data_IF_745982968666
#
_entry.id   IF_745982968666
#
_cell.length_a   1.000
_cell.length_b   1.000
_cell.length_c   1.000
_cell.angle_alpha   90.00
_cell.angle_beta   90.00
_cell.angle_gamma   90.00
#
_symmetry.space_group_name_H-M   'P 1'
#
loop_
_entity.id
_entity.type
_entity.pdbx_description
1 polymer ?
#
# COMPACT_ATOMS: atom_id res chain seq x y z
N UNK A 1 -44.24 -9.06 32.26
CA UNK A 1 -43.09 -9.80 32.10
C UNK A 1 -41.80 -8.99 31.45
N UNK A 2 -40.93 -9.04 32.10
CA UNK A 2 -39.95 -7.57 32.79
C UNK A 2 -39.05 -7.52 31.15
N UNK A 3 -39.34 -6.59 30.94
CA UNK A 3 -38.66 -6.06 29.77
C UNK A 3 -36.83 -6.64 29.88
N UNK A 4 -36.24 -7.42 29.35
CA UNK A 4 -35.10 -8.20 29.43
C UNK A 4 -33.88 -6.20 29.31
N UNK A 5 -33.23 -5.94 30.17
CA UNK A 5 -32.70 -5.03 29.58
C UNK A 5 -31.75 -4.72 28.49
N UNK A 6 -32.54 -4.30 27.49
CA UNK A 6 -32.09 -4.21 25.89
C UNK A 6 -30.75 -2.97 26.25
N UNK A 7 -29.50 -3.51 25.67
CA UNK A 7 -28.56 -2.62 25.78
C UNK A 7 -28.14 -1.64 24.91
N UNK A 8 -28.18 -0.34 24.84
CA UNK A 8 -28.53 0.72 24.16
C UNK A 8 -27.62 0.61 22.87
N UNK A 9 -28.31 0.77 22.14
CA UNK A 9 -27.20 0.61 20.55
C UNK A 9 -25.96 1.47 20.64
N UNK A 10 -25.54 2.36 21.55
CA UNK A 10 -23.76 2.57 22.00
C UNK A 10 -23.38 1.35 22.82
N UNK A 11 -24.12 0.63 23.37
CA UNK A 11 -23.84 -0.62 24.29
C UNK A 11 -23.05 -2.10 22.91
N UNK A 12 -24.10 -1.71 22.51
CA UNK A 12 -23.66 -2.62 21.43
C UNK A 12 -22.28 -2.54 20.57
N UNK A 13 -22.34 -1.19 20.29
CA UNK A 13 -20.54 -0.76 19.44
C UNK A 13 -19.72 -0.95 20.61
N UNK A 14 -19.61 -0.82 21.93
CA UNK A 14 -19.01 -0.75 22.96
C UNK A 14 -18.33 -2.15 22.65
N UNK A 15 -19.19 -3.04 22.85
CA UNK A 15 -19.37 -4.55 23.64
C UNK A 15 -18.14 -5.15 21.98
N UNK A 16 -18.54 -4.81 20.98
CA UNK A 16 -18.14 -5.02 19.50
C UNK A 16 -16.66 -4.17 19.62
N UNK A 17 -16.26 -3.30 20.02
CA UNK A 17 -15.01 -2.60 20.02
C UNK A 17 -14.02 -3.74 21.63
N UNK A 18 -14.38 -4.00 22.52
CA UNK A 18 -13.77 -4.19 23.22
C UNK A 18 -13.49 -5.95 22.69
N UNK A 19 -14.61 -6.73 22.52
CA UNK A 19 -14.71 -8.16 21.33
C UNK A 19 -13.15 -7.86 20.37
N UNK A 20 -13.11 -6.91 19.54
CA UNK A 20 -12.13 -6.15 18.79
C UNK A 20 -10.88 -6.36 18.96
N UNK A 21 -10.96 -5.60 20.39
CA UNK A 21 -9.19 -5.53 21.04
C UNK A 21 -9.14 -6.78 21.65
N UNK A 22 -9.82 -7.43 22.66
CA UNK A 22 -9.52 -8.52 22.99
C UNK A 22 -9.06 -10.11 22.10
N UNK A 23 -10.29 -9.97 21.16
CA UNK A 23 -9.57 -10.75 19.79
C UNK A 23 -8.40 -10.32 19.45
N UNK A 24 -7.51 -9.25 19.02
CA UNK A 24 -6.50 -9.01 18.66
C UNK A 24 -5.17 -9.08 19.56
N UNK A 25 -5.51 -8.90 21.16
CA UNK A 25 -4.48 -9.16 21.89
C UNK A 25 -4.36 -10.63 22.08
N UNK A 26 -5.21 -11.41 22.13
CA UNK A 26 -5.49 -12.94 22.50
C UNK A 26 -4.86 -13.77 20.90
N UNK A 27 -5.01 -12.78 19.72
CA UNK A 27 -3.50 -13.32 18.70
C UNK A 27 -2.62 -13.06 18.73
N UNK A 28 -2.33 -11.92 19.47
CA UNK A 28 -0.88 -11.35 19.75
C UNK A 28 -0.13 -12.71 21.02
N UNK A 29 -1.30 -12.67 21.86
CA UNK A 29 -0.69 -14.11 23.27
C UNK A 29 -0.27 -15.27 22.36
N UNK A 30 -1.62 -15.78 21.74
CA UNK A 30 -1.53 -17.12 21.21
C UNK A 30 -0.04 -16.94 20.48
N UNK A 31 0.11 -15.54 19.41
CA UNK A 31 1.47 -15.91 19.09
C UNK A 31 2.99 -16.00 19.53
N UNK A 32 2.83 -15.14 20.60
CA UNK A 32 3.49 -15.07 21.67
C UNK A 32 3.82 -16.50 22.45
N UNK A 33 2.85 -17.46 22.41
CA UNK A 33 2.73 -18.31 23.15
C UNK A 33 3.21 -19.71 22.41
N UNK A 34 3.21 -19.78 21.06
CA UNK A 34 3.65 -21.06 19.70
C UNK A 34 4.24 -20.33 19.32
N UNK A 35 4.49 -18.77 18.67
CA UNK A 35 6.09 -18.90 17.83
C UNK A 35 7.57 -18.80 18.89
N UNK A 36 8.13 -19.94 17.65
CA UNK A 36 9.74 -20.00 18.82
C UNK A 36 10.17 -19.03 18.74
N UNK A 37 10.93 -18.66 19.83
CA UNK A 37 11.57 -17.51 20.19
C UNK A 37 13.14 -17.60 20.41
N UNK A 38 13.83 -17.46 19.18
CA UNK A 38 15.31 -17.27 18.76
C UNK A 38 15.63 -15.89 18.70
N UNK A 39 15.45 -15.38 19.80
CA UNK A 39 16.72 -13.89 19.28
C UNK A 39 17.85 -14.04 19.34
N UNK A 40 18.56 -13.75 18.31
CA UNK A 40 19.70 -13.10 17.57
C UNK A 40 20.03 -11.72 17.36
N UNK A 41 21.39 -10.85 17.60
CA UNK A 41 21.85 -9.45 17.37
C UNK A 41 21.26 -9.48 15.99
N UNK A 42 21.63 -10.49 15.00
CA UNK A 42 21.18 -9.84 13.64
C UNK A 42 19.33 -10.13 13.18
N UNK A 43 18.67 -10.44 14.33
CA UNK A 43 17.53 -9.95 13.70
C UNK A 43 16.76 -9.25 14.30
N UNK A 44 17.82 -8.72 15.41
CA UNK A 44 17.22 -7.62 16.39
C UNK A 44 17.81 -6.01 15.39
N UNK A 45 18.84 -6.42 14.64
CA UNK A 45 19.60 -5.38 13.95
C UNK A 45 18.37 -4.63 12.94
N UNK A 46 18.75 -3.63 12.78
CA UNK A 46 18.09 -2.59 11.17
C UNK A 46 18.43 -3.05 9.96
N UNK A 47 16.99 -3.31 9.07
CA UNK A 47 17.89 -4.16 8.02
C UNK A 47 18.06 -3.06 6.62
N UNK A 48 19.18 -3.40 6.43
CA UNK A 48 20.01 -2.32 5.29
C UNK A 48 20.61 -3.54 4.19
N UNK A 49 19.71 -4.29 3.73
CA UNK A 49 20.32 -4.71 2.57
C UNK A 49 21.47 -5.52 2.64
N UNK A 50 22.03 -6.34 4.05
CA UNK A 50 23.16 -7.13 4.51
C UNK A 50 24.32 -6.15 5.12
N UNK A 51 24.23 -4.70 5.12
CA UNK A 51 25.29 -3.86 5.12
C UNK A 51 24.93 -3.25 6.59
N UNK A 52 26.17 -2.56 7.65
CA UNK A 52 26.33 -2.26 8.74
C UNK A 52 25.59 -0.68 8.25
N UNK A 53 24.30 -0.10 9.06
CA UNK A 53 23.53 0.63 9.19
C UNK A 53 25.12 2.00 9.42
N UNK A 54 25.86 3.00 8.64
CA UNK A 54 26.13 3.88 8.14
C UNK A 54 25.58 5.34 8.63
N UNK A 55 26.24 5.96 9.02
CA UNK A 55 25.68 7.64 9.17
C UNK A 55 24.60 7.85 10.19
N UNK A 56 23.57 8.88 9.56
CA UNK A 56 22.71 9.61 10.91
C UNK A 56 21.75 9.50 10.32
N UNK A 57 21.14 8.86 10.66
CA UNK A 57 19.42 8.12 10.62
C UNK A 57 18.35 9.67 10.37
N UNK A 58 19.09 11.10 10.83
CA UNK A 58 18.05 12.37 10.44
C UNK A 58 18.17 12.56 9.19
N UNK A 59 16.51 11.88 8.61
CA UNK A 59 16.57 12.73 7.20
C UNK A 59 15.42 13.92 7.18
N UNK A 60 16.49 15.23 6.51
CA UNK A 60 14.80 16.28 6.42
C UNK A 60 14.09 16.04 6.03
N UNK A 61 12.67 16.18 6.70
CA UNK A 61 11.23 16.01 6.66
C UNK A 61 10.70 16.73 5.26
N UNK A 62 10.18 16.38 4.93
CA UNK A 62 9.31 17.34 3.51
C UNK A 62 7.91 18.05 4.31
N UNK A 63 8.13 19.12 3.95
CA UNK A 63 7.28 20.11 4.45
C UNK A 63 5.65 19.84 3.78
N UNK A 64 5.51 19.33 2.52
CA UNK A 64 4.48 18.71 1.84
C UNK A 64 3.55 17.99 2.59
N UNK A 65 4.02 16.99 3.79
CA UNK A 65 3.00 16.17 4.26
C UNK A 65 2.08 16.98 5.64
N UNK A 66 3.14 18.05 5.74
CA UNK A 66 2.33 19.00 6.33
C UNK A 66 1.06 20.18 5.95
N UNK A 67 1.69 20.43 4.84
CA UNK A 67 0.25 21.14 3.83
C UNK A 67 -0.95 19.82 3.59
N UNK A 68 -0.46 18.73 3.17
CA UNK A 68 -1.83 17.82 2.66
C UNK A 68 -2.58 17.24 3.85
N UNK A 69 -1.48 17.57 5.54
CA UNK A 69 -2.48 17.09 6.60
C UNK A 69 -3.20 18.01 6.69
N UNK A 70 -2.63 19.74 6.71
CA UNK A 70 -3.46 20.83 6.83
C UNK A 70 -4.81 21.45 6.01
N UNK A 71 -4.33 20.65 4.85
CA UNK A 71 -5.98 20.61 3.91
C UNK A 71 -6.43 19.72 4.36
N UNK A 72 -6.46 18.33 4.81
CA UNK A 72 -7.45 17.10 4.93
C UNK A 72 -8.12 17.99 6.43
N UNK A 73 -7.32 18.19 7.17
CA UNK A 73 -7.82 18.89 8.37
C UNK A 73 -9.01 19.83 8.30
N UNK A 74 -8.49 20.85 7.34
CA UNK A 74 -9.75 22.17 7.29
C UNK A 74 -10.74 21.38 6.47
N UNK A 75 -11.01 20.48 5.77
CA UNK A 75 -11.94 19.31 4.61
C UNK A 75 -12.79 18.60 5.68
N UNK A 76 -12.08 18.30 6.93
CA UNK A 76 -12.79 17.43 7.75
C UNK A 76 -13.77 18.31 8.81
N UNK A 77 -12.95 19.23 9.03
CA UNK A 77 -13.69 19.99 10.01
C UNK A 77 -14.91 20.63 9.06
N UNK A 78 -14.97 20.94 7.85
CA UNK A 78 -16.12 21.39 6.99
C UNK A 78 -17.38 20.84 6.62
N UNK A 79 -16.69 18.99 7.05
CA UNK A 79 -17.95 18.17 7.02
C UNK A 79 -18.58 18.15 8.23
N UNK A 80 -18.16 18.43 8.84
CA UNK A 80 -18.93 18.64 10.38
C UNK A 80 -19.97 19.80 10.25
N UNK A 81 -20.51 20.81 9.12
CA UNK A 81 -21.35 21.44 8.62
C UNK A 81 -22.32 20.94 7.56
N UNK A 82 -21.45 20.06 6.74
CA UNK A 82 -22.28 19.67 5.98
C UNK A 82 -23.08 18.33 6.18
N UNK A 83 -23.25 17.58 7.12
CA UNK A 83 -23.56 16.13 7.81
C UNK A 83 -25.37 17.11 8.55
N UNK A 84 -25.04 17.96 9.00
CA UNK A 84 -26.41 18.30 9.58
C UNK A 84 -27.17 19.11 9.13
N UNK A 85 -26.86 19.88 7.96
CA UNK A 85 -27.75 19.75 7.04
C UNK A 85 -28.36 18.62 5.66
N UNK A 86 -27.11 17.67 5.43
CA UNK A 86 -27.58 16.48 4.89
C UNK A 86 -28.71 15.50 5.59
N UNK A 87 -28.63 15.69 6.90
CA UNK A 87 -29.57 14.86 7.59
C UNK A 87 -31.16 15.80 7.63
N UNK A 88 -31.34 16.90 8.02
CA UNK A 88 -32.22 17.81 8.10
C UNK A 88 -32.86 18.28 6.72
N UNK A 89 -32.38 18.93 5.64
CA UNK A 89 -32.86 18.81 4.24
C UNK A 89 -34.10 18.27 3.50
N UNK A 90 -34.49 17.31 4.07
CA UNK A 90 -35.61 17.05 3.69
C UNK A 90 -36.93 16.27 4.75
N UNK A 91 -36.89 17.37 5.69
CA UNK A 91 -37.37 17.42 6.77
C UNK A 91 -39.14 18.31 6.30
N UNK A 92 -40.03 17.08 6.61
CA UNK A 92 -40.98 17.50 6.14
C UNK A 92 -42.12 18.82 6.90
N UNK A 93 -41.43 18.67 8.15
CA UNK A 93 -41.94 19.99 9.30
C UNK A 93 -41.70 21.05 8.55
N UNK A 94 -40.23 21.54 8.56
CA UNK A 94 -39.29 22.20 8.08
C UNK A 94 -40.15 23.03 6.54
N UNK A 95 -40.32 21.97 5.97
CA UNK A 95 -40.63 22.17 4.44
C UNK A 95 -42.26 22.70 4.51
N UNK A 96 -43.01 22.28 5.49
CA UNK A 96 -44.46 22.40 5.50
C UNK A 96 -44.42 24.07 6.29
N UNK A 97 -43.48 24.49 7.12
CA UNK A 97 -43.12 25.53 7.52
C UNK A 97 -42.99 26.47 6.84
N UNK A 98 -42.14 27.03 5.77
CA UNK A 98 -42.10 27.72 4.82
C UNK A 98 -41.23 27.17 3.78
N UNK A 99 -42.31 27.54 2.47
CA UNK A 99 -42.46 26.74 1.26
C UNK A 99 -40.76 26.86 0.25
N UNK A 100 -39.63 28.15 0.88
CA UNK A 100 -38.74 28.64 0.17
C UNK A 100 -37.86 27.87 1.18
N UNK A 101 -37.91 27.55 2.05
CA UNK A 101 -36.73 26.65 3.20
C UNK A 101 -35.81 25.79 1.99
N UNK A 102 -36.55 24.66 0.98
CA UNK A 102 -35.53 23.65 0.30
C UNK A 102 -34.99 24.65 -0.59
N UNK A 103 -35.28 25.50 -1.73
CA UNK A 103 -34.66 26.19 -2.40
C UNK A 103 -33.48 26.92 -1.46
N UNK A 104 -33.66 27.87 -0.69
CA UNK A 104 -32.74 28.95 0.36
C UNK A 104 -31.95 28.23 1.12
N UNK A 105 -32.05 26.62 1.69
CA UNK A 105 -30.95 25.74 2.29
C UNK A 105 -30.30 25.00 1.16
N UNK A 106 -30.72 24.81 -0.32
CA UNK A 106 -30.10 24.07 -1.52
C UNK A 106 -29.24 25.47 -1.79
N UNK A 107 -29.13 26.44 -2.12
CA UNK A 107 -28.35 27.51 -2.70
C UNK A 107 -27.61 27.80 -1.67
N UNK A 108 -27.84 27.91 -0.41
CA UNK A 108 -26.67 28.35 0.53
C UNK A 108 -25.72 26.91 0.79
N UNK A 109 -26.22 26.02 0.84
CA UNK A 109 -25.48 24.92 0.31
C UNK A 109 -24.25 24.36 -0.62
N UNK A 110 -25.03 25.31 -2.09
CA UNK A 110 -24.14 24.71 -3.08
C UNK A 110 -23.27 26.32 -2.76
N UNK A 111 -23.33 27.29 -2.50
CA UNK A 111 -21.87 28.63 -1.95
C UNK A 111 -21.55 28.03 -1.46
N UNK A 112 -21.69 26.92 -0.23
CA UNK A 112 -20.58 26.69 0.77
C UNK A 112 -19.73 25.77 0.31
N UNK A 113 -19.98 24.80 -0.69
CA UNK A 113 -19.53 23.81 -1.27
C UNK A 113 -18.39 24.47 -2.53
N UNK A 114 -19.06 24.84 -2.97
CA UNK A 114 -18.83 26.22 -3.98
C UNK A 114 -16.96 26.86 -3.55
N UNK A 115 -17.28 27.43 -2.15
CA UNK A 115 -16.11 27.87 -1.70
C UNK A 115 -14.95 26.88 -1.69
N UNK A 116 -15.43 25.90 -0.93
CA UNK A 116 -14.47 25.02 -0.81
C UNK A 116 -14.06 24.04 -1.88
N UNK A 117 -14.71 24.31 -3.08
CA UNK A 117 -13.82 23.33 -4.18
C UNK A 117 -13.55 24.42 -4.69
N UNK A 118 -13.21 25.84 -4.86
CA UNK A 118 -12.79 26.62 -5.27
C UNK A 118 -11.40 26.41 -4.08
N UNK A 119 -11.29 26.59 -3.08
CA UNK A 119 -10.01 26.74 -1.86
C UNK A 119 -9.17 25.44 -2.69
N UNK A 120 -10.04 23.82 -3.17
CA UNK A 120 -9.61 22.98 -3.64
C UNK A 120 -8.56 23.45 -4.47
N UNK A 121 -9.55 24.01 -5.52
CA UNK A 121 -8.92 24.44 -7.05
C UNK A 121 -7.68 25.06 -7.14
N UNK A 122 -7.97 26.20 -6.33
CA UNK A 122 -6.57 27.18 -6.09
C UNK A 122 -5.34 26.13 -5.38
N UNK A 123 -5.25 25.58 -4.31
CA UNK A 123 -4.43 25.12 -3.87
C UNK A 123 -3.80 23.23 -4.98
N UNK A 124 -4.65 23.27 -5.65
CA UNK A 124 -4.26 22.16 -6.75
C UNK A 124 -3.85 23.03 -7.44
N UNK A 125 -4.26 23.94 -8.38
CA UNK A 125 -3.31 25.07 -9.73
C UNK A 125 -1.90 25.07 -8.63
N UNK A 126 -2.01 25.65 -7.71
CA UNK A 126 -0.52 26.06 -6.86
C UNK A 126 0.53 24.73 -6.83
N UNK A 127 -0.39 23.69 -7.21
CA UNK A 127 0.91 22.48 -6.59
C UNK A 127 0.88 22.10 -5.53
N UNK A 128 0.82 22.47 -4.76
CA UNK A 128 0.86 22.63 -3.40
C UNK A 128 0.44 20.81 -2.85
N UNK A 129 -0.55 20.27 -3.67
CA UNK A 129 -0.95 19.05 -3.75
C UNK A 129 0.06 18.01 -4.33
N UNK A 130 0.58 18.18 -5.16
CA UNK A 130 1.66 17.47 -6.33
C UNK A 130 3.03 16.46 -5.52
N UNK A 131 3.31 15.45 -5.44
CA UNK A 131 3.92 14.68 -5.24
C UNK A 131 5.67 14.89 -5.85
N UNK A 132 6.84 14.91 -4.93
CA UNK A 132 7.96 14.47 -5.88
C UNK A 132 8.15 12.95 -6.55
N UNK A 133 7.94 12.90 -8.00
CA UNK A 133 7.95 11.62 -8.22
C UNK A 133 9.36 11.78 -8.55
N UNK A 134 10.04 10.22 -8.47
CA UNK A 134 11.42 10.23 -8.58
C UNK A 134 11.94 10.15 -9.95
N UNK A 135 12.64 10.60 -10.57
CA UNK A 135 13.06 10.57 -11.56
C UNK A 135 14.58 9.97 -11.75
N UNK A 136 14.28 8.24 -11.91
CA UNK A 136 15.78 7.36 -11.74
C UNK A 136 16.41 7.98 -13.28
N UNK A 137 17.38 8.28 -12.91
CA UNK A 137 18.90 8.36 -14.18
C UNK A 137 18.86 7.66 -13.96
N UNK A 138 18.42 6.89 -15.26
CA UNK A 138 19.58 5.14 -15.29
C UNK A 138 21.00 5.49 -15.76
N UNK A 139 21.70 5.24 -14.96
CA UNK A 139 23.09 5.24 -15.36
C UNK A 139 23.47 4.72 -16.56
N UNK A 140 23.76 5.60 -17.07
CA UNK A 140 24.49 5.16 -18.59
C UNK A 140 25.96 5.15 -18.32
N UNK A 141 26.45 3.32 -18.75
CA UNK A 141 27.58 2.83 -19.62
C UNK A 141 28.63 3.06 -20.29
N UNK A 142 29.60 4.21 -20.05
CA UNK A 142 30.20 4.69 -21.32
C UNK A 142 30.14 3.37 -22.21
N UNK A 143 30.29 2.11 -22.32
CA UNK A 143 29.73 0.99 -22.98
C UNK A 143 28.64 0.81 -23.43
N UNK A 144 28.80 0.63 -24.97
CA UNK A 144 27.65 0.61 -26.04
C UNK A 144 27.56 -0.76 -25.89
N UNK A 145 26.77 -1.31 -24.62
CA UNK A 145 26.16 -2.86 -25.07
C UNK A 145 25.02 -2.88 -25.36
N UNK A 146 24.60 -3.31 -26.24
CA UNK A 146 23.10 -3.29 -27.35
C UNK A 146 22.52 -4.47 -26.36
N UNK A 147 21.30 -3.76 -26.10
CA UNK A 147 19.96 -4.56 -25.42
C UNK A 147 19.82 -6.17 -25.22
N UNK A 148 19.73 -5.92 -26.90
CA UNK A 148 20.02 -8.03 -27.15
C UNK A 148 20.63 -8.97 -26.67
N UNK A 149 22.51 -8.17 -26.44
CA UNK A 149 23.43 -8.61 -25.62
C UNK A 149 22.51 -9.77 -24.10
N UNK A 150 21.95 -8.66 -23.51
CA UNK A 150 21.01 -8.94 -22.27
C UNK A 150 19.89 -9.85 -22.40
N UNK A 151 19.56 -9.87 -23.83
CA UNK A 151 17.96 -10.32 -23.69
C UNK A 151 18.43 -11.79 -24.21
N UNK A 152 20.19 -12.39 -24.74
CA UNK A 152 19.93 -13.14 -25.30
C UNK A 152 21.30 -13.91 -24.15
N UNK A 153 21.46 -13.06 -23.31
CA UNK A 153 22.29 -13.62 -21.79
C UNK A 153 21.12 -14.38 -20.91
N UNK A 154 20.17 -13.39 -20.68
CA UNK A 154 18.93 -13.91 -20.10
C UNK A 154 18.30 -15.00 -20.51
N UNK A 155 17.78 -15.68 -22.44
CA UNK A 155 17.46 -16.49 -22.84
C UNK A 155 18.29 -17.85 -22.56
N UNK A 156 19.88 -17.44 -21.83
CA UNK A 156 20.77 -18.55 -22.74
C UNK A 156 21.29 -19.37 -21.03
N UNK A 157 20.50 -17.81 -19.90
CA UNK A 157 20.73 -18.52 -18.88
C UNK A 157 19.67 -19.15 -18.09
N UNK A 158 18.16 -18.71 -18.60
CA UNK A 158 16.99 -18.62 -17.58
C UNK A 158 16.98 -20.50 -18.67
N UNK A 159 17.07 -21.31 -17.78
CA UNK A 159 16.33 -22.51 -18.29
C UNK A 159 14.75 -22.45 -17.86
N UNK A 160 14.21 -21.01 -17.81
CA UNK A 160 12.92 -20.85 -17.61
C UNK A 160 12.48 -20.26 -19.06
N UNK A 161 11.61 -20.19 -20.00
CA UNK A 161 10.97 -19.66 -20.97
C UNK A 161 10.20 -18.32 -20.38
N UNK A 162 10.53 -17.61 -20.61
CA UNK A 162 10.21 -16.20 -20.18
C UNK A 162 8.50 -16.06 -20.99
N UNK A 163 7.94 -15.89 -20.57
CA UNK A 163 6.44 -16.06 -20.87
C UNK A 163 6.69 -14.36 -21.47
N UNK A 164 6.14 -13.93 -22.72
CA UNK A 164 5.63 -12.54 -23.19
C UNK A 164 4.57 -12.20 -21.95
N UNK A 165 4.88 -10.73 -21.84
CA UNK A 165 4.32 -10.12 -20.68
C UNK A 165 2.53 -9.56 -21.60
N UNK A 166 1.34 -9.29 -21.41
CA UNK A 166 0.49 -9.39 -22.19
C UNK A 166 -0.30 -8.35 -21.69
N UNK A 167 -0.41 -7.26 -21.55
CA UNK A 167 -2.14 -6.55 -21.28
C UNK A 167 -3.21 -6.98 -21.53
N UNK A 168 -3.41 -8.03 -22.71
CA UNK A 168 -4.53 -8.59 -22.76
C UNK A 168 -5.28 -9.11 -21.89
N UNK A 169 -6.59 -9.55 -21.58
CA UNK A 169 -7.11 -10.62 -20.73
C UNK A 169 -6.63 -11.97 -21.00
N UNK A 170 -6.25 -12.77 -19.86
CA UNK A 170 -5.17 -14.90 -20.10
C UNK A 170 -6.14 -15.20 -20.66
N UNK A 171 -6.13 -16.07 -22.08
CA UNK A 171 -6.72 -16.84 -22.63
C UNK A 171 -6.75 -17.85 -21.66
N UNK A 172 -8.03 -18.45 -21.30
CA UNK A 172 -8.66 -19.45 -20.51
C UNK A 172 -7.56 -20.67 -21.31
N UNK A 173 -6.59 -21.13 -20.44
CA UNK A 173 -5.41 -22.68 -21.09
C UNK A 173 -6.56 -23.78 -20.19
N UNK A 174 -7.33 -24.11 -20.95
CA UNK A 174 -7.28 -25.89 -20.20
C UNK A 174 -6.61 -26.54 -19.63
N UNK A 175 -7.11 -27.68 -18.91
CA UNK A 175 -6.82 -28.53 -17.71
C UNK A 175 -5.48 -29.45 -19.18
N UNK A 176 -4.68 -29.39 -18.70
CA UNK A 176 -3.36 -29.90 -18.63
C UNK A 176 -3.24 -31.50 -17.37
N UNK A 177 -4.35 -32.40 -17.91
CA UNK A 177 -4.03 -33.61 -16.69
C UNK A 177 -2.10 -33.84 -17.06
N UNK A 178 -1.26 -33.76 -16.02
CA UNK A 178 -0.56 -34.22 -15.32
C UNK A 178 -0.17 -36.16 -14.96
N UNK A 179 -0.23 -36.49 -15.93
CA UNK A 179 0.44 -37.94 -15.13
C UNK A 179 1.86 -37.97 -15.53
N UNK A 180 2.60 -38.11 -14.43
CA UNK A 180 3.89 -38.44 -14.15
C UNK A 180 4.72 -39.45 -14.80
N UNK A 181 5.74 -39.18 -15.18
CA UNK A 181 6.44 -40.18 -15.82
C UNK A 181 8.21 -40.01 -15.13
N UNK A 182 8.22 -41.54 -14.31
CA UNK A 182 9.21 -41.43 -14.11
C UNK A 182 10.60 -40.75 -13.45
N UNK A 183 11.38 -40.95 -12.74
CA UNK A 183 12.56 -40.69 -12.25
C UNK A 183 13.95 -41.27 -12.89
N UNK A 184 15.02 -39.87 -13.62
CA UNK A 184 15.58 -40.04 -14.29
C UNK A 184 16.83 -38.91 -13.20
N UNK A 185 17.74 -39.53 -13.17
CA UNK A 185 18.82 -39.15 -12.21
C UNK A 185 19.55 -37.95 -12.72
N UNK A 186 19.63 -36.80 -11.64
CA UNK A 186 20.23 -35.97 -11.65
C UNK A 186 21.39 -35.28 -12.16
N UNK A 187 21.39 -34.81 -13.29
CA UNK A 187 22.61 -34.03 -14.51
C UNK A 187 23.87 -33.56 -13.71
N UNK A 188 25.03 -34.47 -13.84
CA UNK A 188 26.30 -34.13 -13.42
C UNK A 188 26.42 -32.25 -13.64
N UNK A 189 27.25 -31.65 -13.02
CA UNK A 189 27.71 -30.09 -13.02
C UNK A 189 28.77 -30.18 -14.34
N UNK A 190 28.28 -29.20 -14.93
CA UNK A 190 29.34 -29.24 -17.00
C UNK A 190 30.25 -28.05 -16.39
N UNK A 191 30.81 -27.58 -14.93
CA UNK A 191 31.97 -26.99 -14.88
C UNK A 191 33.12 -27.57 -13.91
N UNK A 192 34.01 -28.12 -14.86
CA UNK A 192 34.80 -28.97 -13.60
C UNK A 192 36.54 -27.83 -13.66
N UNK A 193 36.74 -26.92 -12.69
CA UNK A 193 37.70 -26.20 -12.91
C UNK A 193 38.87 -26.46 -12.82
N UNK A 194 39.90 -26.58 -14.29
CA UNK A 194 41.56 -27.77 -14.47
C UNK A 194 42.26 -25.99 -13.24
N UNK A 195 42.50 -26.08 -12.18
CA UNK A 195 43.80 -25.74 -11.76
C UNK A 195 44.98 -26.66 -11.71
N UNK A 196 46.08 -25.68 -12.63
CA UNK A 196 47.34 -25.83 -13.41
C UNK A 196 48.08 -25.67 -11.96
N UNK A 197 48.63 -26.49 -11.08
CA UNK A 197 49.74 -25.78 -10.53
C UNK A 197 50.71 -24.87 -11.21
N UNK A 198 50.85 -23.82 -10.49
CA UNK A 198 52.22 -23.25 -10.88
C UNK A 198 53.26 -24.36 -10.53
N UNK A 199 54.27 -24.25 -11.70
CA UNK A 199 55.59 -24.43 -11.79
C UNK A 199 56.65 -23.93 -11.06
N UNK A 200 57.05 -25.25 -10.16
CA UNK A 200 57.87 -24.73 -9.05
C UNK A 200 59.44 -24.57 -9.60
N UNK A 201 59.46 -23.30 -9.96
CA UNK A 201 61.15 -23.16 -10.40
C UNK A 201 62.23 -22.42 -9.19
N UNK A 202 62.58 -23.83 -8.43
CA UNK A 202 63.69 -23.84 -7.53
C UNK A 202 63.71 -25.01 -7.06
#
# INVERSE_FOLDING_TARGET
MDDVSQISEFGKILIFLIVGVVMVLMLFGVNRLLAPRNPNPEKLSTYECGEEPTGNAWLPFNSRFYVIALVFLLFDVEMVFVFPWATVFGNKSLIAADPRWGWLSLSEMFIFLGILILGLAYVWLKGDLEWIKPNPTAPTSGTYIPKSLYDNINQQQSAFKVKAFTTGPAPATETANVTAPATTAPPKPMFKPSFKKPANDA
#
